data_IF_470198339156
#
_entry.id   IF_470198339156
#
_cell.length_a   1.000
_cell.length_b   1.000
_cell.length_c   1.000
_cell.angle_alpha   90.00
_cell.angle_beta   90.00
_cell.angle_gamma   90.00
#
_symmetry.space_group_name_H-M   'P 1'
#
loop_
_entity.id
_entity.type
_entity.pdbx_description
1 polymer ?
#
# COMPACT_ATOMS: atom_id res chain seq x y z
N UNK A 1 -17.58 -9.80 -40.83
CA UNK A 1 -16.44 -9.27 -40.11
C UNK A 1 -16.92 -8.99 -38.41
N UNK A 2 -16.64 -10.27 -38.02
CA UNK A 2 -17.15 -10.57 -36.65
C UNK A 2 -15.74 -10.51 -35.75
N UNK A 3 -15.65 -9.20 -35.36
CA UNK A 3 -14.98 -8.72 -34.12
C UNK A 3 -14.99 -9.70 -33.06
N UNK A 4 -14.08 -10.44 -32.34
CA UNK A 4 -14.15 -11.04 -31.60
C UNK A 4 -12.95 -11.95 -31.18
N UNK A 5 -11.92 -11.62 -31.94
CA UNK A 5 -10.74 -12.41 -31.02
C UNK A 5 -10.08 -11.04 -30.49
N UNK A 6 -11.01 -10.96 -29.73
CA UNK A 6 -9.77 -9.96 -28.29
C UNK A 6 -9.03 -10.86 -27.08
N UNK A 7 -7.86 -11.69 -27.24
CA UNK A 7 -7.25 -12.56 -26.17
C UNK A 7 -6.19 -12.46 -26.57
N UNK A 8 -4.91 -12.31 -26.37
CA UNK A 8 -3.60 -12.48 -25.70
C UNK A 8 -2.78 -11.32 -25.57
N UNK A 9 -2.77 -11.95 -23.75
CA UNK A 9 -2.05 -10.98 -23.46
C UNK A 9 -1.31 -11.88 -22.05
N UNK A 10 -0.10 -12.08 -22.90
CA UNK A 10 1.62 -12.91 -22.26
C UNK A 10 2.09 -11.80 -21.41
N UNK A 11 1.53 -11.54 -20.31
CA UNK A 11 2.06 -10.65 -19.14
C UNK A 11 3.03 -11.69 -18.31
N UNK A 12 4.15 -11.91 -19.50
CA UNK A 12 5.81 -12.65 -18.35
C UNK A 12 5.68 -11.73 -17.64
N UNK A 13 5.37 -12.28 -16.20
CA UNK A 13 6.12 -11.54 -15.24
C UNK A 13 7.45 -11.08 -15.02
N UNK A 14 7.95 -10.59 -15.81
CA UNK A 14 9.70 -9.86 -15.02
C UNK A 14 9.47 -9.97 -13.81
N UNK A 15 10.27 -10.52 -12.93
CA UNK A 15 11.34 -10.55 -11.75
C UNK A 15 11.77 -8.39 -11.49
N UNK A 16 11.15 -7.93 -10.86
CA UNK A 16 11.33 -6.79 -10.42
C UNK A 16 12.70 -6.22 -10.66
N UNK A 17 12.84 -5.19 -11.62
CA UNK A 17 13.64 -3.72 -11.80
C UNK A 17 12.70 -3.04 -12.42
N UNK A 18 11.88 -1.64 -11.92
CA UNK A 18 11.68 -0.51 -11.85
C UNK A 18 10.57 -0.14 -13.23
N UNK A 19 10.12 0.84 -12.70
CA UNK A 19 9.02 1.24 -13.82
C UNK A 19 8.60 2.80 -12.89
N UNK A 20 7.64 2.77 -11.73
CA UNK A 20 7.26 3.81 -11.02
C UNK A 20 6.73 3.76 -9.68
N UNK A 21 7.76 3.89 -8.40
CA UNK A 21 7.75 3.86 -6.92
C UNK A 21 7.05 5.13 -6.94
N UNK A 22 5.24 4.96 -6.36
CA UNK A 22 4.67 5.96 -5.72
C UNK A 22 5.08 6.25 -4.43
N UNK A 23 5.49 7.66 -3.87
CA UNK A 23 5.27 7.87 -2.26
C UNK A 23 3.72 7.95 -1.82
N UNK A 24 3.67 7.23 -1.03
CA UNK A 24 2.69 7.25 0.21
C UNK A 24 2.41 7.97 1.75
N UNK A 25 1.73 9.16 2.09
CA UNK A 25 1.88 9.32 3.35
C UNK A 25 1.43 8.38 4.21
N UNK A 26 2.58 7.81 5.14
CA UNK A 26 2.78 6.93 6.55
C UNK A 26 1.31 6.86 7.16
N UNK A 27 0.73 6.11 7.18
CA UNK A 27 -1.23 6.21 7.49
C UNK A 27 -0.70 5.33 8.85
N UNK A 28 0.22 5.40 9.62
CA UNK A 28 -0.17 5.51 11.32
C UNK A 28 -0.74 6.10 11.99
N UNK A 29 -0.82 5.88 13.43
CA UNK A 29 -1.78 6.83 14.25
C UNK A 29 -1.38 7.55 14.59
N UNK A 30 -0.15 8.84 14.29
CA UNK A 30 0.55 9.64 14.49
C UNK A 30 -0.16 10.85 13.89
N UNK A 31 -0.76 11.59 14.71
CA UNK A 31 -1.07 12.53 13.46
C UNK A 31 -0.29 13.59 12.94
N UNK A 32 0.83 13.66 13.35
CA UNK A 32 1.90 14.80 13.08
C UNK A 32 2.92 13.70 11.99
N UNK A 33 2.65 12.65 11.80
CA UNK A 33 3.46 11.87 10.78
C UNK A 33 3.77 12.42 9.40
N UNK A 34 4.76 13.09 8.85
CA UNK A 34 4.75 13.02 7.69
C UNK A 34 6.02 12.35 6.68
N UNK A 35 6.00 11.16 7.18
CA UNK A 35 6.80 10.55 6.84
C UNK A 35 6.49 9.02 5.54
N UNK A 36 7.32 9.32 4.27
CA UNK A 36 6.57 9.52 2.99
C UNK A 36 7.04 7.04 3.07
N UNK A 37 6.28 6.78 2.59
CA UNK A 37 6.14 5.20 2.11
C UNK A 37 6.42 4.91 0.69
N UNK A 38 7.47 4.65 0.17
CA UNK A 38 7.29 4.41 -1.56
C UNK A 38 7.29 2.98 -1.48
N UNK A 39 6.26 2.45 -2.36
CA UNK A 39 6.18 1.25 -3.03
C UNK A 39 5.71 0.90 -4.96
N UNK A 40 5.93 -0.25 -5.33
CA UNK A 40 5.60 0.05 -6.55
C UNK A 40 4.04 -0.24 -6.21
N UNK A 41 3.85 0.64 -8.02
CA UNK A 41 2.10 0.18 -8.38
C UNK A 41 1.91 -1.27 -8.20
N UNK A 42 2.29 -2.49 -8.18
CA UNK A 42 2.07 -3.82 -7.50
C UNK A 42 1.45 -3.92 -6.71
N UNK A 43 2.76 -3.54 -5.85
CA UNK A 43 2.49 -3.58 -4.29
C UNK A 43 1.16 -2.98 -3.71
N UNK A 44 1.45 -1.55 -4.18
CA UNK A 44 -0.05 -0.58 -4.09
C UNK A 44 -1.73 -1.36 -4.59
N UNK A 45 -1.54 -2.30 -5.68
CA UNK A 45 -2.44 -2.82 -6.29
C UNK A 45 -3.19 -4.09 -5.10
N UNK A 46 -2.16 -4.91 -4.63
CA UNK A 46 -2.28 -5.57 -4.03
C UNK A 46 -2.44 -5.51 -2.19
N UNK A 47 -2.09 -4.23 -1.99
CA UNK A 47 -2.36 -4.22 -0.62
C UNK A 47 -4.06 -3.21 -0.67
N UNK A 48 -4.34 -2.58 -1.83
CA UNK A 48 -5.96 -1.93 -2.14
C UNK A 48 -6.70 -3.03 -2.22
N UNK A 49 -6.34 -4.37 -2.82
CA UNK A 49 -7.43 -5.19 -2.80
C UNK A 49 -8.12 -5.36 -1.62
N UNK A 50 -7.98 -5.18 -0.20
CA UNK A 50 -8.67 -5.44 0.56
C UNK A 50 -8.50 -4.08 1.21
N UNK A 51 -10.17 -3.04 1.61
CA UNK A 51 -10.04 -1.64 1.36
C UNK A 51 -9.48 -1.05 2.99
N UNK A 52 -9.30 -1.77 4.44
CA UNK A 52 -8.41 -1.84 5.65
C UNK A 52 -7.17 -1.82 5.55
N UNK A 53 -6.53 -2.21 4.80
CA UNK A 53 -5.75 -2.65 4.71
C UNK A 53 -4.94 -0.89 4.53
N UNK A 54 -3.89 -0.76 5.24
CA UNK A 54 -2.87 0.63 5.35
C UNK A 54 -1.52 0.47 5.34
N UNK A 55 -0.62 1.32 4.95
CA UNK A 55 0.66 1.29 4.56
C UNK A 55 1.06 2.24 5.56
N UNK A 56 2.29 1.70 6.59
CA UNK A 56 3.16 2.43 7.37
C UNK A 56 4.62 2.41 7.62
N UNK A 57 5.16 2.92 7.84
CA UNK A 57 6.71 2.79 8.25
C UNK A 57 7.36 1.65 8.99
N UNK A 58 8.35 1.23 8.74
CA UNK A 58 8.63 0.17 9.74
C UNK A 58 9.12 0.69 11.11
N UNK A 59 8.29 -0.08 11.97
CA UNK A 59 8.46 0.56 13.01
C UNK A 59 7.43 1.40 13.66
N UNK A 60 6.35 2.40 12.86
CA UNK A 60 5.39 3.12 13.41
C UNK A 60 3.91 2.34 13.35
N UNK A 61 4.32 1.14 13.80
CA UNK A 61 2.35 0.51 14.19
C UNK A 61 2.50 0.32 15.33
N UNK A 62 1.52 0.63 16.09
CA UNK A 62 1.05 0.58 17.55
C UNK A 62 0.01 -0.72 17.78
N UNK A 63 0.91 -1.76 18.77
CA UNK A 63 0.53 -3.27 18.87
C UNK A 63 -0.97 -3.42 19.62
N UNK A 64 -1.19 -2.31 20.14
CA UNK A 64 -2.17 -2.65 21.17
C UNK A 64 -3.64 -2.32 20.18
N UNK A 65 -3.46 -1.28 19.00
CA UNK A 65 -4.67 -0.72 18.43
C UNK A 65 -4.55 -0.95 16.34
N UNK A 66 -3.52 -1.93 16.17
CA UNK A 66 -2.78 -1.99 14.71
C UNK A 66 -2.69 -3.18 14.52
N UNK A 67 -2.93 -3.99 13.77
CA UNK A 67 -2.13 -5.15 13.11
C UNK A 67 -1.41 -5.81 12.16
N UNK A 68 0.08 -5.96 12.31
CA UNK A 68 0.66 -6.20 11.08
C UNK A 68 0.47 -6.89 11.10
N UNK A 69 0.13 -7.20 9.26
CA UNK A 69 -0.30 -7.99 8.72
C UNK A 69 1.23 -9.00 7.39
N UNK A 70 1.60 -7.74 7.06
CA UNK A 70 3.10 -8.17 6.09
C UNK A 70 4.10 -6.76 6.59
N UNK A 71 5.36 -7.27 6.74
CA UNK A 71 6.72 -6.63 6.68
C UNK A 71 7.30 -6.54 5.50
N UNK A 72 8.00 -5.32 4.82
CA UNK A 72 8.96 -5.75 3.88
C UNK A 72 9.98 -5.02 4.37
N UNK A 73 11.09 -5.73 4.54
CA UNK A 73 12.49 -5.15 5.63
C UNK A 73 12.63 -3.93 5.27
N UNK A 74 12.72 -3.59 6.48
CA UNK A 74 13.32 -1.95 5.63
C UNK A 74 12.74 -1.05 4.67
N UNK A 75 11.26 -1.30 4.14
CA UNK A 75 10.89 -0.05 3.77
C UNK A 75 9.32 -0.27 4.15
N UNK A 76 8.57 -1.33 4.75
CA UNK A 76 7.28 -1.00 4.68
C UNK A 76 6.64 -1.83 5.92
N UNK A 77 5.67 -1.59 6.61
CA UNK A 77 4.64 -2.63 7.16
C UNK A 77 2.79 -2.23 6.36
N UNK A 78 2.58 -3.29 6.31
CA UNK A 78 0.81 -3.19 6.18
C UNK A 78 0.41 -3.68 7.49
N UNK A 79 -0.85 -2.74 7.19
CA UNK A 79 -1.49 -3.12 8.95
C UNK A 79 -3.35 -2.84 8.86
N UNK A 80 -3.43 -3.42 9.59
CA UNK A 80 -5.18 -3.46 9.38
C UNK A 80 -5.39 -2.21 11.44
N UNK A 81 -6.36 -1.76 11.31
CA UNK A 81 -7.01 -0.91 12.56
C UNK A 81 -7.81 -2.22 13.07
N UNK A 82 -7.39 -1.99 14.46
CA UNK A 82 -8.32 -2.76 15.26
C UNK A 82 -9.37 -1.90 16.35
N UNK A 83 -10.37 -2.35 16.20
CA UNK A 83 -11.22 -1.54 17.73
C UNK A 83 -11.08 -2.13 19.01
N UNK A 84 -11.41 -1.68 19.83
CA UNK A 84 -11.07 -2.08 21.70
C UNK A 84 -11.30 -3.87 21.47
N UNK A 85 -12.43 -4.25 21.05
CA UNK A 85 -12.21 -5.86 20.97
C UNK A 85 -11.71 -6.76 19.75
N UNK A 86 -10.65 -5.92 19.08
CA UNK A 86 -9.88 -6.81 18.06
C UNK A 86 -10.65 -6.78 16.95
N UNK A 87 -11.73 -6.48 16.72
CA UNK A 87 -12.57 -6.44 15.60
C UNK A 87 -11.61 -5.51 14.57
N UNK A 88 -11.48 -5.92 13.20
CA UNK A 88 -11.28 -5.08 11.80
C UNK A 88 -12.00 -3.97 11.65
N UNK A 89 -11.78 -2.59 11.93
CA UNK A 89 -12.24 -1.43 11.52
C UNK A 89 -12.04 -1.07 10.08
N UNK A 90 -13.11 -0.91 9.26
CA UNK A 90 -13.34 -0.41 7.93
C UNK A 90 -12.78 1.03 7.79
N UNK A 91 -11.24 0.95 7.45
CA UNK A 91 -10.75 2.81 6.83
C UNK A 91 -11.12 2.84 5.53
N UNK A 92 -12.09 3.77 5.25
CA UNK A 92 -12.33 4.30 3.98
C UNK A 92 -11.05 5.30 3.26
N UNK A 93 -10.14 4.54 2.61
CA UNK A 93 -9.12 5.31 2.71
C UNK A 93 -9.46 6.33 1.59
N UNK A 94 -8.31 7.72 2.10
CA UNK A 94 -8.81 9.15 1.51
C UNK A 94 -7.90 8.85 -0.13
N UNK A 95 -8.17 8.80 -1.05
CA UNK A 95 -7.27 8.59 -2.10
C UNK A 95 -6.66 9.84 -2.40
N UNK A 96 -5.16 9.82 -1.68
CA UNK A 96 -4.11 11.15 -2.28
C UNK A 96 -3.22 10.38 -2.39
N UNK A 97 -2.15 9.84 -3.57
CA UNK A 97 -1.16 9.56 -3.74
C UNK A 97 -0.17 10.99 -3.74
N UNK A 98 0.64 10.83 -3.23
CA UNK A 98 1.85 12.32 -3.15
C UNK A 98 2.44 12.39 -4.63
N UNK A 99 2.25 13.10 -5.44
CA UNK A 99 3.07 12.58 -6.46
C UNK A 99 4.51 12.50 -5.87
N UNK A 100 5.62 11.42 -6.50
CA UNK A 100 6.77 11.70 -6.18
C UNK A 100 7.44 12.59 -7.20
N UNK A 101 7.57 14.26 -6.43
CA UNK A 101 7.78 15.28 -7.21
C UNK A 101 10.13 14.68 -7.76
N UNK A 102 10.39 13.87 -8.75
CA UNK A 102 11.14 14.16 -9.02
C UNK A 102 12.07 15.04 -8.62
N UNK A 103 13.24 15.03 -7.60
CA UNK A 103 14.27 15.94 -7.43
C UNK A 103 15.10 15.89 -8.05
N UNK A 104 15.75 16.86 -8.58
CA UNK A 104 16.72 16.77 -9.58
C UNK A 104 18.33 16.25 -9.35
#
# INVERSE_FOLDING_TARGET
>A
MSEALRREVDKRRVDGIDGSRLDFLCECLDPVCAELVSITLDECEFIRRVPNRLVVRVGHTDDERERVLMEEPGRFQVIERCGPSGEVVAHIAQRYPHPSGQAA
#
